data_IF_708686448748
#
_entry.id   IF_708686448748
#
_cell.length_a   1.000
_cell.length_b   1.000
_cell.length_c   1.000
_cell.angle_alpha   90.00
_cell.angle_beta   90.00
_cell.angle_gamma   90.00
#
_symmetry.space_group_name_H-M   'P 1'
#
loop_
_entity.id
_entity.type
_entity.pdbx_description
1 polymer ?
#
# COMPACT_ATOMS: atom_id res chain seq x y z
N UNK A 1 -17.32 22.43 -21.84
CA UNK A 1 -17.37 23.32 -21.02
C UNK A 1 -16.52 22.84 -20.42
N UNK A 2 -15.20 23.33 -19.87
CA UNK A 2 -14.38 22.55 -18.42
C UNK A 2 -14.63 23.20 -17.22
N UNK A 3 -14.36 22.04 -16.82
CA UNK A 3 -14.06 21.72 -15.08
C UNK A 3 -12.60 21.26 -15.20
N UNK A 4 -11.78 22.24 -14.99
CA UNK A 4 -10.10 22.25 -14.33
C UNK A 4 -9.98 22.02 -13.03
N UNK A 5 -9.63 20.45 -12.34
CA UNK A 5 -8.84 21.10 -11.03
C UNK A 5 -7.09 20.34 -11.29
N UNK A 6 -6.91 21.45 -11.95
CA UNK A 6 -4.63 21.28 -10.93
C UNK A 6 -4.90 21.88 -9.96
N UNK A 7 -4.32 20.64 -9.32
CA UNK A 7 -2.74 20.05 -8.89
C UNK A 7 -2.03 21.63 -8.07
N UNK A 8 -1.78 20.88 -6.91
CA UNK A 8 -0.98 21.93 -6.25
C UNK A 8 -1.13 23.00 -5.28
N UNK A 9 -0.71 22.89 -3.92
CA UNK A 9 0.05 23.61 -3.62
C UNK A 9 1.24 23.08 -1.93
N UNK A 10 2.23 22.85 -2.54
CA UNK A 10 3.30 22.55 -1.28
C UNK A 10 4.10 23.72 -0.15
N UNK A 11 3.68 23.67 0.86
CA UNK A 11 4.04 24.42 2.12
C UNK A 11 5.56 24.47 1.75
N UNK A 12 6.32 24.68 1.25
CA UNK A 12 7.34 24.92 1.81
C UNK A 12 7.41 26.31 2.13
N UNK A 13 7.09 26.58 3.75
CA UNK A 13 7.12 27.93 4.07
C UNK A 13 8.76 28.62 4.46
N UNK A 14 9.38 28.80 3.31
CA UNK A 14 10.69 29.77 3.39
C UNK A 14 10.52 30.82 4.47
N UNK A 15 11.41 30.98 4.86
CA UNK A 15 11.83 32.10 6.02
C UNK A 15 12.32 33.24 5.32
N UNK A 16 11.53 34.51 4.75
CA UNK A 16 12.46 35.40 4.72
C UNK A 16 11.47 36.99 5.48
N UNK A 17 11.60 36.94 6.59
CA UNK A 17 12.27 38.97 6.82
C UNK A 17 10.98 40.11 6.47
N UNK A 18 10.80 40.57 7.34
CA UNK A 18 10.28 41.95 7.11
C UNK A 18 10.13 42.71 6.13
N UNK A 19 8.68 43.40 6.28
CA UNK A 19 8.56 44.89 5.94
C UNK A 19 6.86 45.80 6.21
N UNK A 20 6.82 46.44 6.55
CA UNK A 20 5.59 47.38 7.00
C UNK A 20 4.21 46.85 6.15
N UNK A 21 3.27 47.02 6.93
CA UNK A 21 2.16 47.96 5.86
C UNK A 21 0.95 46.66 6.68
N UNK A 22 -0.29 47.48 7.59
CA UNK A 22 -1.16 47.58 8.20
C UNK A 22 -1.90 45.85 8.50
N UNK A 23 -1.34 45.64 9.79
CA UNK A 23 -1.61 44.35 10.33
C UNK A 23 -2.81 43.47 10.41
N UNK A 24 -3.80 43.71 9.43
CA UNK A 24 -5.21 43.23 9.82
C UNK A 24 -5.28 41.40 8.92
N UNK A 25 -4.58 41.69 8.31
CA UNK A 25 -4.61 39.59 7.64
C UNK A 25 -3.82 38.94 8.63
N UNK A 26 -2.18 39.22 8.88
CA UNK A 26 -1.83 38.30 9.95
C UNK A 26 -2.29 38.13 11.35
N UNK A 27 -3.36 38.61 11.84
CA UNK A 27 -4.07 38.53 12.84
C UNK A 27 -5.09 37.51 12.74
N UNK A 28 -5.68 37.70 11.56
CA UNK A 28 -6.53 36.44 10.86
C UNK A 28 -6.03 35.34 11.09
N UNK A 29 -4.94 35.02 10.04
CA UNK A 29 -4.13 33.63 9.87
C UNK A 29 -3.87 33.17 10.99
N UNK A 30 -3.26 34.37 12.60
CA UNK A 30 -3.46 33.30 13.56
C UNK A 30 -4.31 32.82 14.30
N UNK A 31 -5.51 33.65 14.14
CA UNK A 31 -6.88 32.90 14.72
C UNK A 31 -7.42 31.71 14.03
N UNK A 32 -7.25 31.39 12.69
CA UNK A 32 -7.43 30.27 12.00
C UNK A 32 -6.48 28.93 12.48
N UNK A 33 -5.12 29.52 12.97
CA UNK A 33 -4.12 28.31 13.29
C UNK A 33 -4.74 27.82 14.89
N UNK A 34 -5.01 29.00 15.57
CA UNK A 34 -5.60 28.66 16.93
C UNK A 34 -7.08 27.64 16.94
N UNK A 35 -8.19 27.91 15.74
CA UNK A 35 -8.84 27.02 15.92
C UNK A 35 -8.57 25.75 15.86
N UNK A 36 -7.35 25.68 14.43
CA UNK A 36 -7.07 24.19 13.97
C UNK A 36 -6.72 23.57 15.31
N UNK A 37 -5.85 23.96 16.41
CA UNK A 37 -5.47 23.68 17.39
C UNK A 37 -6.36 23.25 18.64
N UNK A 38 -7.33 23.44 18.93
CA UNK A 38 -8.37 23.37 19.42
C UNK A 38 -9.27 22.12 19.37
N UNK A 39 -9.61 21.93 18.22
CA UNK A 39 -10.07 20.50 17.42
C UNK A 39 -9.05 18.80 17.59
N UNK A 40 -7.74 19.48 17.79
CA UNK A 40 -6.84 18.78 18.78
C UNK A 40 -6.74 17.97 19.56
N UNK A 41 -7.18 18.59 20.70
CA UNK A 41 -7.05 18.30 22.09
C UNK A 41 -8.60 17.76 22.92
N UNK A 42 -9.47 17.25 22.27
CA UNK A 42 -11.02 17.01 22.88
C UNK A 42 -10.26 15.52 22.88
N UNK A 43 -9.44 14.78 23.38
CA UNK A 43 -9.37 13.30 24.27
C UNK A 43 -8.62 13.06 25.37
N UNK A 44 -8.42 14.13 26.02
CA UNK A 44 -8.10 13.85 27.61
C UNK A 44 -8.43 14.81 29.03
N UNK A 45 -9.57 13.50 29.68
CA UNK A 45 -9.28 13.94 30.61
C UNK A 45 -9.66 12.51 31.33
N UNK A 46 -8.71 11.95 32.17
CA UNK A 46 -8.23 12.01 33.42
C UNK A 46 -9.37 11.28 34.60
N UNK A 47 -8.70 10.68 35.47
CA UNK A 47 -7.62 10.33 36.79
C UNK A 47 -7.25 8.94 36.57
N UNK A 48 -5.92 9.17 37.06
CA UNK A 48 -5.54 7.98 37.77
C UNK A 48 -5.75 7.30 39.51
N UNK A 49 -5.94 6.42 39.75
CA UNK A 49 -5.63 6.00 41.32
C UNK A 49 -5.49 4.43 41.28
N UNK A 50 -4.59 4.13 42.24
CA UNK A 50 -4.05 3.15 42.53
C UNK A 50 -4.04 2.46 44.29
N UNK A 51 -4.63 1.67 44.58
CA UNK A 51 -3.40 0.25 45.03
C UNK A 51 -3.80 -1.07 44.53
N UNK A 52 -2.84 -1.45 44.41
CA UNK A 52 -1.98 -2.87 45.10
C UNK A 52 -2.88 -4.45 45.40
N UNK A 53 -2.43 -4.95 44.77
CA UNK A 53 -2.63 -6.49 45.07
C UNK A 53 -2.65 -7.52 44.00
N UNK A 54 -1.30 -8.45 43.91
CA UNK A 54 -1.35 -9.64 43.29
C UNK A 54 -2.02 -10.82 44.11
N UNK A 55 -2.40 -12.07 43.46
CA UNK A 55 -1.67 -13.03 41.97
C UNK A 55 -2.46 -14.08 41.13
N UNK A 56 -1.68 -14.24 40.24
CA UNK A 56 -1.90 -15.68 39.57
C UNK A 56 -3.43 -15.58 38.87
N UNK A 57 -3.43 -15.70 37.52
CA UNK A 57 -3.28 -17.13 36.94
C UNK A 57 -3.17 -17.10 35.35
N UNK A 58 -2.71 -17.45 34.41
CA UNK A 58 -2.23 -18.00 33.29
C UNK A 58 -3.64 -19.02 32.66
N UNK A 59 -4.27 -18.14 31.10
CA UNK A 59 -3.95 -19.00 29.93
C UNK A 59 -3.41 -18.81 28.97
N UNK A 60 -2.72 -18.88 28.56
CA UNK A 60 -2.45 -19.49 26.92
C UNK A 60 -4.22 -19.40 26.34
N UNK A 61 -4.23 -18.92 25.19
CA UNK A 61 -4.68 -19.41 23.85
C UNK A 61 -4.46 -18.46 23.05
N UNK A 62 -4.18 -18.72 21.80
CA UNK A 62 -3.74 -18.58 20.52
C UNK A 62 -5.13 -18.77 19.54
N UNK A 63 -5.39 -18.06 18.64
CA UNK A 63 -5.90 -17.99 17.01
C UNK A 63 -4.84 -17.83 15.92
N UNK A 64 -4.18 -18.39 15.45
CA UNK A 64 -4.05 -18.83 14.28
C UNK A 64 -5.76 -19.05 13.69
N UNK A 65 -5.55 -18.16 12.80
CA UNK A 65 -6.59 -17.88 11.73
C UNK A 65 -5.29 -18.33 10.11
N UNK A 66 -5.37 -19.41 9.88
CA UNK A 66 -4.71 -19.58 8.79
C UNK A 66 -5.79 -20.11 7.81
N UNK A 67 -5.65 -18.91 6.55
CA UNK A 67 -6.75 -19.11 5.43
C UNK A 67 -5.69 -19.80 4.44
N UNK A 68 -5.98 -21.20 4.41
CA UNK A 68 -5.69 -22.55 3.59
C UNK A 68 -6.54 -21.79 2.07
N UNK A 69 -5.22 -21.27 1.39
CA UNK A 69 -6.02 -20.93 -0.19
C UNK A 69 -4.55 -22.28 -1.14
N UNK A 70 -5.40 -22.95 -1.93
CA UNK A 70 -5.11 -24.00 -2.32
C UNK A 70 -4.05 -24.01 -3.07
N UNK A 71 -2.85 -24.09 -2.54
CA UNK A 71 -1.61 -24.04 -3.55
C UNK A 71 -1.73 -25.87 -4.82
N UNK A 72 -2.04 -25.45 -5.77
CA UNK A 72 -2.31 -26.56 -6.83
C UNK A 72 -0.92 -26.28 -7.29
N UNK A 73 0.69 -26.85 -6.77
CA UNK A 73 1.45 -27.21 -7.82
C UNK A 73 1.66 -28.45 -8.43
N UNK A 74 2.24 -27.61 -9.59
CA UNK A 74 2.85 -28.63 -10.88
C UNK A 74 2.65 -27.93 -12.14
N UNK A 75 3.69 -27.58 -12.93
CA UNK A 75 4.06 -27.72 -14.14
C UNK A 75 5.54 -27.24 -14.26
N UNK A 76 6.41 -27.63 -15.28
CA UNK A 76 7.80 -27.44 -16.05
C UNK A 76 7.42 -26.17 -16.96
N UNK A 77 8.13 -25.09 -17.26
CA UNK A 77 7.59 -24.22 -18.00
C UNK A 77 7.97 -24.52 -19.45
N UNK A 78 6.68 -24.47 -20.32
CA UNK A 78 6.09 -24.42 -21.50
C UNK A 78 6.10 -23.13 -22.01
N UNK A 79 7.19 -22.55 -22.93
CA UNK A 79 7.20 -21.26 -23.12
C UNK A 79 5.32 -20.39 -23.58
N UNK A 80 4.13 -21.67 -23.68
CA UNK A 80 3.28 -20.47 -23.64
C UNK A 80 2.32 -20.91 -22.28
N UNK A 81 2.82 -21.16 -20.95
CA UNK A 81 1.99 -21.38 -20.09
C UNK A 81 2.27 -19.97 -19.35
N UNK A 82 0.32 -19.44 -19.07
CA UNK A 82 0.54 -18.25 -18.67
C UNK A 82 -0.11 -19.06 -16.96
N UNK A 83 0.01 -17.62 -16.41
CA UNK A 83 -0.12 -18.33 -14.47
C UNK A 83 -0.85 -17.05 -14.32
N UNK A 84 -2.24 -17.89 -13.90
CA UNK A 84 -3.07 -16.84 -13.12
C UNK A 84 -3.35 -16.72 -11.21
N UNK A 85 -3.06 -15.50 -11.09
CA UNK A 85 -2.93 -15.35 -10.07
C UNK A 85 -3.68 -14.03 -8.88
N UNK A 86 -4.07 -14.30 -7.62
CA UNK A 86 -5.07 -13.80 -7.30
C UNK A 86 -4.51 -12.89 -6.20
N UNK A 87 -5.10 -12.45 -5.45
CA UNK A 87 -4.48 -11.06 -4.17
C UNK A 87 -3.91 -12.10 -3.08
N UNK A 88 -2.86 -12.37 -2.33
CA UNK A 88 -2.16 -13.32 -1.80
C UNK A 88 -0.31 -12.88 -1.69
N UNK A 89 0.15 -13.61 -1.63
CA UNK A 89 1.75 -13.76 -1.30
C UNK A 89 2.28 -15.14 -2.03
N UNK A 90 3.41 -14.91 -2.91
CA UNK A 90 4.01 -16.07 -3.69
C UNK A 90 5.49 -15.88 -3.15
N UNK A 91 5.92 -17.19 -3.10
CA UNK A 91 7.30 -17.20 -3.20
C UNK A 91 7.95 -17.63 -4.73
N UNK A 92 9.17 -16.81 -5.02
CA UNK A 92 9.52 -17.00 -6.56
C UNK A 92 11.04 -18.22 -6.14
N UNK A 93 10.91 -19.25 -6.69
CA UNK A 93 10.15 -19.91 -7.82
C UNK A 93 9.17 -21.03 -7.36
N UNK A 94 8.94 -21.25 -5.74
CA UNK A 94 8.10 -21.76 -5.43
C UNK A 94 6.58 -22.37 -5.91
N UNK A 95 6.34 -21.12 -5.96
CA UNK A 95 4.87 -20.71 -6.17
C UNK A 95 4.66 -20.13 -7.88
N UNK A 96 5.61 -19.05 -7.98
CA UNK A 96 5.29 -18.47 -9.36
C UNK A 96 7.07 -18.83 -10.22
N UNK A 97 7.34 -19.15 -10.99
CA UNK A 97 8.86 -19.16 -11.44
C UNK A 97 8.97 -17.93 -11.91
N UNK A 98 10.75 -17.94 -11.19
CA UNK A 98 11.15 -16.69 -11.74
C UNK A 98 10.95 -16.03 -13.38
N UNK A 99 11.60 -15.08 -14.17
CA UNK A 99 11.53 -14.85 -15.26
C UNK A 99 10.83 -13.89 -15.33
N UNK A 100 10.85 -13.18 -17.02
CA UNK A 100 10.15 -12.04 -17.25
C UNK A 100 9.07 -12.31 -17.97
N UNK A 101 8.30 -11.10 -17.56
CA UNK A 101 6.53 -11.53 -17.82
C UNK A 101 6.16 -10.22 -17.78
N UNK A 102 4.82 -9.98 -18.77
CA UNK A 102 3.69 -9.00 -18.94
C UNK A 102 2.82 -9.88 -18.29
N UNK A 103 2.38 -8.38 -16.99
CA UNK A 103 1.13 -8.98 -16.25
C UNK A 103 0.15 -8.02 -16.64
N UNK A 104 -0.83 -8.72 -16.57
CA UNK A 104 -2.09 -8.31 -17.36
C UNK A 104 -3.33 -8.26 -16.27
N UNK A 105 -3.76 -7.34 -15.79
CA UNK A 105 -4.75 -7.43 -15.28
C UNK A 105 -6.17 -8.63 -15.37
N UNK A 106 -6.92 -9.08 -15.05
CA UNK A 106 -7.92 -9.90 -15.27
C UNK A 106 -9.35 -9.67 -15.01
N UNK A 107 -9.25 -9.24 -13.53
CA UNK A 107 -10.33 -8.71 -13.12
C UNK A 107 -9.52 -7.95 -11.78
N UNK A 108 -10.79 -6.98 -11.26
CA UNK A 108 -11.07 -6.29 -10.08
C UNK A 108 -9.25 -5.10 -9.68
N UNK A 109 -9.34 -4.90 -9.42
CA UNK A 109 -7.95 -4.00 -8.86
C UNK A 109 -7.33 -4.04 -7.55
N UNK A 110 -5.71 -3.71 -7.54
CA UNK A 110 -4.83 -3.92 -6.73
C UNK A 110 -3.57 -3.06 -6.87
N UNK A 111 -2.35 -3.90 -6.24
CA UNK A 111 -0.78 -3.69 -6.10
C UNK A 111 -0.19 -4.93 -6.29
N UNK A 112 0.31 -5.12 -7.39
CA UNK A 112 1.55 -5.98 -7.83
C UNK A 112 2.74 -5.54 -7.34
N UNK A 113 3.59 -6.43 -6.39
CA UNK A 113 4.82 -5.92 -5.90
C UNK A 113 5.84 -7.26 -6.11
N UNK A 114 7.14 -7.10 -6.61
CA UNK A 114 7.70 -8.09 -5.44
C UNK A 114 8.60 -7.35 -4.50
N UNK A 115 9.08 -8.77 -3.72
CA UNK A 115 9.44 -7.77 -2.21
C UNK A 115 11.02 -8.70 -1.98
N UNK A 116 12.41 -7.75 -2.16
CA UNK A 116 13.14 -8.59 -1.83
C UNK A 116 13.24 -9.20 -0.48
N UNK A 117 14.36 -10.07 0.03
CA UNK A 117 14.45 -11.14 1.30
C UNK A 117 14.20 -10.14 2.28
N UNK A 118 14.20 -9.04 2.97
CA UNK A 118 14.27 -8.25 3.71
C UNK A 118 12.54 -7.54 3.84
N UNK A 119 11.76 -7.71 2.95
CA UNK A 119 10.56 -7.34 2.80
C UNK A 119 10.68 -5.96 2.17
N UNK A 120 11.49 -5.09 1.27
CA UNK A 120 11.32 -3.92 0.72
C UNK A 120 10.71 -4.35 -0.80
N UNK A 121 10.06 -3.59 -1.52
CA UNK A 121 9.99 -3.31 -2.39
C UNK A 121 11.12 -2.89 -3.26
N UNK A 122 10.94 -4.02 -4.34
CA UNK A 122 11.70 -3.75 -5.68
C UNK A 122 11.08 -3.63 -6.85
N UNK A 123 9.94 -3.43 -6.84
CA UNK A 123 8.83 -2.66 -7.64
C UNK A 123 7.43 -2.79 -7.13
N UNK A 124 6.26 -2.14 -6.99
CA UNK A 124 5.01 -2.13 -7.24
C UNK A 124 4.17 -1.17 -8.34
N UNK A 125 3.45 -1.72 -8.38
CA UNK A 125 2.41 -1.30 -9.78
C UNK A 125 0.57 -1.50 -9.11
N UNK A 126 0.76 -0.52 -9.65
CA UNK A 126 -1.11 -0.51 -9.34
C UNK A 126 -1.75 -1.04 -10.57
N UNK A 127 -2.37 -2.47 -10.29
CA UNK A 127 -2.82 -2.98 -11.64
C UNK A 127 -4.60 -3.03 -11.39
N UNK A 128 -4.87 -2.84 -12.72
CA UNK A 128 -6.92 -2.82 -12.34
C UNK A 128 -7.49 -3.11 -13.98
N UNK A 129 -8.68 -3.71 -14.07
CA UNK A 129 -9.20 -3.70 -15.49
C UNK A 129 -10.12 -2.62 -15.62
N UNK A 130 -10.20 -2.18 -14.71
CA UNK A 130 -10.79 -0.39 -14.21
C UNK A 130 -10.32 0.86 -14.59
N UNK A 131 -10.26 1.74 -16.13
CA UNK A 131 -9.41 2.17 -16.47
C UNK A 131 -9.79 3.94 -15.69
N UNK A 132 -10.14 3.83 -14.37
CA UNK A 132 -9.50 4.96 -13.63
C UNK A 132 -8.03 5.39 -13.78
N UNK A 133 -8.20 6.92 -13.12
CA UNK A 133 -6.98 7.41 -14.16
C UNK A 133 -5.88 7.00 -13.38
N UNK A 134 -6.17 5.54 -11.95
CA UNK A 134 -5.03 5.35 -11.02
C UNK A 134 -4.20 4.31 -11.69
N UNK A 135 -5.10 3.06 -12.03
CA UNK A 135 -5.00 1.77 -12.49
C UNK A 135 -4.18 1.59 -13.98
N UNK A 136 -3.13 0.38 -14.28
CA UNK A 136 -3.16 0.12 -15.51
C UNK A 136 -3.73 -1.30 -15.82
N UNK A 137 -3.95 -1.77 -16.95
CA UNK A 137 -4.58 -2.99 -17.19
C UNK A 137 -3.27 -3.08 -17.15
N UNK A 138 -2.24 -3.36 -17.78
CA UNK A 138 -0.96 -3.88 -18.08
C UNK A 138 0.37 -3.56 -17.64
N UNK A 139 0.95 -3.98 -17.51
CA UNK A 139 2.56 -3.60 -16.99
C UNK A 139 3.59 -4.58 -18.03
N UNK A 140 4.48 -4.20 -18.86
CA UNK A 140 5.11 -4.95 -19.59
C UNK A 140 6.65 -5.10 -19.13
N UNK A 141 7.33 -6.34 -19.61
CA UNK A 141 8.80 -7.24 -18.71
C UNK A 141 9.01 -7.18 -17.70
N UNK A 142 7.59 -6.95 -16.32
CA UNK A 142 8.47 -7.73 -15.08
C UNK A 142 9.47 -8.72 -14.97
N UNK A 143 10.08 -8.29 -14.25
CA UNK A 143 11.39 -8.86 -13.96
C UNK A 143 10.96 -9.89 -12.88
N UNK A 144 10.71 -10.91 -12.54
CA UNK A 144 10.75 -11.74 -11.05
C UNK A 144 11.78 -12.59 -10.61
N UNK A 145 12.54 -12.01 -10.09
CA UNK A 145 14.17 -12.72 -9.43
C UNK A 145 13.87 -14.09 -8.54
N UNK A 146 14.38 -15.15 -8.69
CA UNK A 146 14.29 -15.81 -7.62
C UNK A 146 14.96 -15.83 -6.27
N UNK A 147 14.71 -16.26 -5.79
CA UNK A 147 14.77 -15.95 -3.96
C UNK A 147 13.80 -14.60 -3.38
N UNK A 148 13.06 -14.04 -4.33
CA UNK A 148 11.77 -12.68 -3.78
C UNK A 148 10.88 -13.46 -3.67
N UNK A 149 9.50 -12.10 -3.60
CA UNK A 149 8.31 -13.06 -3.09
C UNK A 149 7.20 -11.56 -3.98
N UNK A 150 6.61 -11.93 -3.95
CA UNK A 150 5.23 -11.26 -4.86
C UNK A 150 4.41 -11.23 -3.96
N UNK A 151 3.33 -9.92 -3.60
CA UNK A 151 2.67 -9.67 -3.11
C UNK A 151 1.45 -9.10 -4.08
N UNK A 152 0.50 -9.73 -4.09
CA UNK A 152 -0.76 -9.39 -4.50
C UNK A 152 -1.77 -8.67 -3.65
N UNK A 153 -2.49 -7.30 -3.83
CA UNK A 153 -3.26 -6.92 -2.77
C UNK A 153 -4.71 -6.25 -3.48
N UNK A 154 -5.49 -6.30 -2.86
CA UNK A 154 -7.26 -5.79 -2.82
C UNK A 154 -7.53 -6.96 -3.74
N UNK A 155 -8.46 -6.92 -4.61
CA UNK A 155 -9.37 -8.23 -5.62
C UNK A 155 -8.82 -8.23 -6.86
N UNK A 156 -7.87 -7.77 -7.14
CA UNK A 156 -6.63 -7.91 -8.41
C UNK A 156 -6.53 -9.19 -8.79
N UNK A 157 -7.49 -9.98 -9.75
CA UNK A 157 -6.43 -10.94 -10.62
C UNK A 157 -6.09 -10.81 -11.61
N UNK A 158 -4.53 -11.29 -11.68
CA UNK A 158 -3.32 -11.00 -12.78
C UNK A 158 -3.08 -12.44 -13.73
N UNK A 159 -2.99 -12.19 -14.59
CA UNK A 159 -2.24 -12.96 -15.41
C UNK A 159 -0.50 -12.64 -16.30
N UNK A 160 0.28 -13.71 -15.40
CA UNK A 160 1.33 -13.47 -15.87
C UNK A 160 2.04 -14.12 -17.60
N UNK A 161 2.45 -13.35 -18.01
CA UNK A 161 2.41 -14.03 -19.55
C UNK A 161 3.61 -14.23 -20.08
N UNK A 162 4.64 -14.89 -20.07
CA UNK A 162 6.25 -15.10 -19.65
C UNK A 162 6.54 -14.63 -21.15
N UNK A 163 7.98 -13.97 -21.11
CA UNK A 163 8.75 -13.22 -22.20
C UNK A 163 9.69 -13.51 -22.37
N UNK A 164 10.36 -13.67 -23.59
CA UNK A 164 11.77 -14.06 -24.09
C UNK A 164 13.05 -12.99 -23.59
#
# INVERSE_FOLDING_TARGET
>A
MKKILVVALSVALLLSTTACGTNSELEALKQENEQLKSQLTDTEEKPTEKPTEKPTEKPTEKPTEKSEEQKTSDTQPNSDSTYELTAGSYEIPNDVPSGKYDLVAVSGHGTFKEKDENGYNVFSEWLGVDSDQYYTTEYKNAKLTDGKAVEISGTLKVQLIPKN
#
